data_IF_997199373631
#
_entry.id   IF_997199373631
#
_cell.length_a   1.000
_cell.length_b   1.000
_cell.length_c   1.000
_cell.angle_alpha   90.00
_cell.angle_beta   90.00
_cell.angle_gamma   90.00
#
_symmetry.space_group_name_H-M   'P 1'
#
loop_
_entity.id
_entity.type
_entity.pdbx_description
1 polymer ?
#
# COMPACT_ATOMS: atom_id res chain seq x y z
N UNK A 1 11.97 14.53 -9.08
CA UNK A 1 11.66 13.76 -7.71
C UNK A 1 10.44 13.88 -7.20
N UNK A 2 9.73 12.29 -7.37
CA UNK A 2 8.57 11.86 -7.16
C UNK A 2 8.31 11.65 -5.61
N UNK A 3 8.45 13.24 -5.29
CA UNK A 3 8.21 12.91 -3.38
C UNK A 3 6.52 13.84 -2.99
N UNK A 4 6.30 13.25 -2.20
CA UNK A 4 5.19 14.02 -1.21
C UNK A 4 5.24 14.13 0.59
N UNK A 5 4.81 14.66 1.02
CA UNK A 5 4.67 15.20 2.47
C UNK A 5 3.39 15.86 2.71
N UNK A 6 2.65 14.72 3.40
CA UNK A 6 1.27 14.92 3.59
C UNK A 6 1.00 14.97 5.33
N UNK A 7 0.43 15.91 5.63
CA UNK A 7 -0.51 15.46 7.55
C UNK A 7 -1.64 15.90 7.11
N UNK A 8 -2.02 14.63 7.74
CA UNK A 8 -4.01 14.37 8.32
C UNK A 8 -4.15 14.46 9.66
N UNK A 9 -5.09 15.08 9.98
CA UNK A 9 -5.75 15.15 11.50
C UNK A 9 -6.56 15.13 11.24
N UNK A 10 -7.57 14.73 12.28
CA UNK A 10 -8.80 14.63 12.70
C UNK A 10 -9.43 14.24 14.01
N UNK A 11 -10.32 14.49 14.46
CA UNK A 11 -10.67 14.00 16.24
C UNK A 11 -10.16 12.65 16.73
N UNK A 12 -9.77 11.61 15.64
CA UNK A 12 -8.96 10.79 16.13
C UNK A 12 -8.29 10.03 15.67
N UNK A 13 -7.30 10.80 14.62
CA UNK A 13 -5.89 10.38 14.19
C UNK A 13 -4.65 11.69 14.05
N UNK A 14 -3.85 11.76 14.20
CA UNK A 14 -2.68 12.55 13.87
C UNK A 14 -1.54 12.17 12.76
N UNK A 15 -1.69 12.33 11.84
CA UNK A 15 -1.23 11.33 11.23
C UNK A 15 0.31 12.45 10.17
N UNK A 16 1.17 12.41 9.78
CA UNK A 16 2.71 12.51 9.11
C UNK A 16 3.00 11.51 8.07
N UNK A 17 3.14 11.14 6.44
CA UNK A 17 3.53 11.05 5.83
C UNK A 17 4.52 11.34 5.01
N UNK A 18 5.54 10.71 4.43
CA UNK A 18 6.88 10.88 3.36
C UNK A 18 7.03 10.11 2.81
N UNK A 19 6.79 10.56 1.50
CA UNK A 19 7.06 9.29 0.49
C UNK A 19 7.99 9.84 -0.86
N UNK A 20 9.20 9.41 -0.81
CA UNK A 20 9.83 9.51 -1.94
C UNK A 20 9.83 7.83 -2.87
N UNK A 21 9.29 8.00 -4.06
CA UNK A 21 9.23 7.02 -5.18
C UNK A 21 10.57 6.69 -5.86
N UNK A 22 11.25 7.07 -5.94
CA UNK A 22 12.55 7.24 -6.14
C UNK A 22 13.60 6.98 -5.47
N UNK A 23 13.43 5.79 -4.17
CA UNK A 23 14.10 5.88 -2.72
C UNK A 23 15.01 4.67 -2.87
N UNK A 24 15.21 4.31 -2.38
CA UNK A 24 15.94 2.94 -1.71
C UNK A 24 15.15 1.87 -1.28
N UNK A 25 13.78 1.74 -0.48
CA UNK A 25 13.30 1.11 0.56
C UNK A 25 13.60 1.37 1.74
N UNK A 26 14.38 2.34 2.24
CA UNK A 26 14.06 3.06 3.76
C UNK A 26 12.82 3.43 4.47
N UNK A 27 12.96 2.87 5.55
CA UNK A 27 11.55 3.35 6.02
C UNK A 27 11.72 3.78 7.54
N UNK A 28 10.73 4.32 8.28
CA UNK A 28 10.82 4.55 9.74
C UNK A 28 9.50 5.01 10.07
N UNK A 29 8.84 3.72 9.87
CA UNK A 29 7.30 3.83 10.42
C UNK A 29 6.98 4.10 11.62
N UNK A 30 6.34 4.51 12.72
CA UNK A 30 5.77 4.46 13.86
C UNK A 30 4.08 4.63 14.00
N UNK A 31 3.32 4.33 14.09
CA UNK A 31 1.61 3.97 14.31
C UNK A 31 1.01 3.73 15.77
N UNK A 32 2.22 3.22 16.50
CA UNK A 32 1.96 2.32 17.51
C UNK A 32 1.41 1.27 17.46
N UNK A 33 1.23 0.87 16.45
CA UNK A 33 0.62 -0.90 16.27
C UNK A 33 1.75 -1.47 15.49
N UNK A 34 1.80 -2.21 16.61
CA UNK A 34 3.38 -3.08 16.15
C UNK A 34 3.76 -3.73 15.01
N UNK A 35 2.70 -4.95 15.18
CA UNK A 35 2.20 -5.74 13.07
C UNK A 35 1.82 -4.67 12.29
N UNK A 36 1.04 -3.76 12.33
CA UNK A 36 0.85 -2.93 11.05
C UNK A 36 2.22 -1.70 10.89
N UNK A 37 3.05 -1.16 11.98
CA UNK A 37 4.36 -0.64 11.49
C UNK A 37 5.50 -1.93 11.01
N UNK A 38 5.38 -3.32 11.38
CA UNK A 38 6.06 -4.26 10.48
C UNK A 38 5.74 -4.33 8.98
N UNK A 39 4.24 -4.30 9.22
CA UNK A 39 3.43 -4.51 7.27
C UNK A 39 4.29 -2.99 6.47
N UNK A 40 3.60 -1.79 6.96
CA UNK A 40 4.19 -0.79 6.61
C UNK A 40 5.83 -0.68 5.82
N UNK A 41 6.72 -1.81 6.75
CA UNK A 41 8.46 -1.42 6.72
C UNK A 41 8.37 -2.93 5.70
N UNK A 42 7.45 -3.35 5.24
CA UNK A 42 7.59 -4.40 3.67
C UNK A 42 7.53 -3.61 3.00
N UNK A 43 6.11 -3.14 3.20
CA UNK A 43 5.74 -2.42 1.89
C UNK A 43 6.11 -1.12 1.24
N UNK A 44 7.29 -0.34 2.15
CA UNK A 44 7.95 0.40 1.78
C UNK A 44 9.46 -0.47 1.29
N UNK A 45 9.99 -1.08 2.09
CA UNK A 45 10.66 -2.01 1.45
C UNK A 45 10.90 -2.60 -0.01
N UNK A 46 9.70 -3.39 -0.14
CA UNK A 46 9.58 -4.34 -1.38
C UNK A 46 9.24 -3.47 -2.53
N UNK A 47 8.93 -2.34 -2.25
CA UNK A 47 8.01 -1.71 -3.46
C UNK A 47 9.31 -0.49 -3.63
N UNK A 48 10.52 -0.19 -3.21
CA UNK A 48 11.77 0.62 -3.29
C UNK A 48 11.44 1.61 -2.69
N UNK A 49 10.49 2.28 -1.93
CA UNK A 49 9.68 3.97 -1.80
C UNK A 49 10.67 4.06 -0.44
N UNK A 50 11.23 4.93 -0.58
CA UNK A 50 11.64 5.34 1.15
C UNK A 50 10.49 6.00 1.59
N UNK A 51 10.00 5.73 2.99
CA UNK A 51 8.88 5.81 3.78
C UNK A 51 8.41 6.34 5.16
N UNK A 52 8.27 7.33 5.47
CA UNK A 52 8.26 7.73 7.10
C UNK A 52 6.50 7.99 7.07
N UNK A 53 6.05 7.20 8.26
CA UNK A 53 4.59 7.55 8.97
C UNK A 53 5.07 7.48 10.26
N UNK A 54 4.28 8.73 10.93
CA UNK A 54 3.62 8.86 12.36
C UNK A 54 2.13 8.70 12.31
N UNK A 55 1.82 8.41 13.07
CA UNK A 55 0.50 8.28 13.62
C UNK A 55 0.43 8.60 14.81
N UNK A 56 -0.52 9.01 15.73
CA UNK A 56 -0.70 9.09 17.11
C UNK A 56 -2.67 9.30 17.05
N UNK A 57 -2.78 7.96 17.33
CA UNK A 57 -4.62 7.41 17.12
C UNK A 57 -5.06 7.03 18.43
N UNK A 58 -6.02 7.09 18.56
CA UNK A 58 -7.10 6.70 19.47
C UNK A 58 -7.16 5.55 20.34
N UNK A 59 -6.38 5.08 20.09
CA UNK A 59 -5.38 3.21 20.38
C UNK A 59 -6.02 2.25 21.53
N UNK A 60 -6.49 3.18 22.51
CA UNK A 60 -7.61 3.27 23.22
C UNK A 60 -9.08 2.52 22.96
N UNK A 61 -9.64 2.86 21.52
CA UNK A 61 -10.67 2.07 21.23
C UNK A 61 -10.37 1.02 20.80
N UNK A 62 -9.31 1.12 19.62
CA UNK A 62 -9.10 -0.03 18.77
C UNK A 62 -8.37 0.14 17.91
N UNK A 63 -7.51 -0.86 16.73
CA UNK A 63 -6.73 -0.09 15.94
C UNK A 63 -7.25 0.50 14.91
N UNK A 64 -8.67 0.12 14.67
CA UNK A 64 -9.41 0.55 13.19
C UNK A 64 -9.21 1.78 12.66
N UNK A 65 -9.54 2.96 13.52
CA UNK A 65 -8.81 4.05 13.15
C UNK A 65 -7.41 4.87 12.50
N UNK A 66 -6.79 3.87 13.27
CA UNK A 66 -5.26 4.34 12.75
C UNK A 66 -4.98 3.52 11.42
N UNK A 67 -5.30 2.64 11.19
CA UNK A 67 -4.99 1.70 9.85
C UNK A 67 -5.64 2.51 8.76
N UNK A 68 -7.13 2.20 8.79
CA UNK A 68 -7.38 3.02 7.70
C UNK A 68 -7.39 4.30 7.82
N UNK A 69 -6.98 5.27 8.43
CA UNK A 69 -6.55 6.86 8.29
C UNK A 69 -4.86 6.95 7.67
N UNK A 70 -4.39 5.57 8.34
CA UNK A 70 -3.02 5.71 7.58
C UNK A 70 -2.75 5.17 5.92
N UNK A 71 -3.82 4.53 5.74
CA UNK A 71 -4.26 4.15 4.24
C UNK A 71 -4.56 5.15 3.63
N UNK A 72 -5.72 5.94 4.26
CA UNK A 72 -5.62 7.39 3.19
C UNK A 72 -4.91 7.84 3.18
N UNK A 73 -3.87 8.76 4.34
CA UNK A 73 -2.62 8.88 4.35
C UNK A 73 -1.80 8.92 2.92
N UNK A 74 -1.41 7.45 3.32
CA UNK A 74 -0.41 6.67 2.00
C UNK A 74 -0.95 7.02 0.85
N UNK A 75 -2.42 6.69 0.87
CA UNK A 75 -3.23 6.74 -1.14
C UNK A 75 -2.78 7.96 -1.13
N UNK A 76 -3.41 9.58 -0.40
CA UNK A 76 -3.00 10.27 -0.94
C UNK A 76 -1.58 11.23 -1.38
N UNK A 77 -0.57 10.87 -0.81
CA UNK A 77 0.44 11.34 -0.96
C UNK A 77 1.12 10.49 -1.32
N UNK A 78 0.90 9.15 -2.16
CA UNK A 78 0.94 8.47 -3.73
C UNK A 78 0.35 8.94 -4.25
N UNK A 79 -0.98 9.36 -4.56
CA UNK A 79 -0.83 10.10 -5.89
C UNK A 79 -0.57 11.10 -6.29
N UNK A 80 -0.36 12.10 -5.07
CA UNK A 80 0.27 13.00 -5.15
C UNK A 80 2.19 12.99 -5.91
N UNK A 81 2.98 12.19 -5.35
CA UNK A 81 4.14 11.90 -5.58
C UNK A 81 4.25 11.37 -7.44
N UNK A 82 2.96 10.28 -7.39
CA UNK A 82 3.08 10.45 -9.01
C UNK A 82 2.79 11.18 -9.54
N UNK A 83 1.95 11.59 -9.78
CA UNK A 83 1.55 13.28 -10.38
C UNK A 83 0.73 12.89 -11.42
N UNK A 84 1.34 13.57 -12.93
CA UNK A 84 0.53 13.59 -13.75
C UNK A 84 0.92 11.99 -14.71
N UNK A 85 1.38 10.86 -14.16
CA UNK A 85 1.33 9.50 -14.72
C UNK A 85 2.77 9.50 -15.73
N UNK A 86 3.05 10.69 -16.25
CA UNK A 86 3.72 10.39 -17.73
C UNK A 86 5.13 9.43 -16.95
N UNK A 87 5.59 8.56 -18.20
CA UNK A 87 6.18 7.64 -18.41
C UNK A 87 6.34 6.55 -17.22
N UNK A 88 5.48 6.60 -16.65
CA UNK A 88 5.19 5.17 -15.81
C UNK A 88 5.29 4.41 -16.60
N UNK A 89 5.27 2.77 -15.87
CA UNK A 89 4.67 1.21 -16.75
C UNK A 89 3.01 1.24 -16.00
N UNK A 90 2.05 2.05 -15.12
CA UNK A 90 1.05 2.24 -14.46
C UNK A 90 0.51 0.75 -14.35
N UNK A 91 1.14 -0.31 -15.14
CA UNK A 91 0.77 -2.01 -14.28
C UNK A 91 1.77 -2.32 -13.70
N UNK A 92 0.95 -3.91 -12.56
CA UNK A 92 2.15 -3.97 -11.87
C UNK A 92 1.17 -5.31 -11.25
N UNK A 93 2.16 -6.46 -11.40
CA UNK A 93 1.71 -7.60 -11.01
C UNK A 93 2.65 -8.65 -9.93
N UNK A 94 2.47 -9.28 -9.40
CA UNK A 94 3.69 -10.03 -8.43
C UNK A 94 2.64 -11.25 -8.36
N UNK A 95 3.45 -12.60 -8.57
CA UNK A 95 3.07 -13.87 -7.70
C UNK A 95 4.09 -13.98 -6.62
N UNK A 96 3.44 -14.12 -5.41
CA UNK A 96 4.61 -14.47 -4.20
C UNK A 96 4.18 -14.72 -3.39
N UNK A 97 5.65 -15.85 -3.10
CA UNK A 97 5.23 -17.05 -1.86
C UNK A 97 5.77 -16.76 -0.50
N UNK A 98 5.24 -16.96 0.32
CA UNK A 98 5.94 -16.64 1.56
C UNK A 98 5.08 -17.95 2.57
N UNK A 99 6.35 -18.80 2.55
CA UNK A 99 6.36 -20.29 3.36
C UNK A 99 5.47 -21.01 2.44
N UNK A 100 4.24 -21.22 3.69
CA UNK A 100 2.89 -21.80 3.15
C UNK A 100 1.60 -21.03 2.63
N UNK A 101 1.78 -19.86 2.19
CA UNK A 101 1.17 -18.35 1.49
C UNK A 101 1.82 -18.46 0.14
N UNK A 102 0.59 -18.18 -0.73
CA UNK A 102 1.42 -17.47 -2.30
C UNK A 102 0.16 -16.59 -2.86
N UNK A 103 0.35 -15.26 -2.49
CA UNK A 103 -0.44 -14.02 -2.78
C UNK A 103 -0.43 -13.88 -4.57
N UNK A 104 -1.21 -13.45 -5.09
CA UNK A 104 -0.83 -12.88 -6.40
C UNK A 104 -1.56 -11.74 -6.76
N UNK A 105 -1.20 -10.48 -6.75
CA UNK A 105 -1.22 -8.97 -6.83
C UNK A 105 -1.25 -8.63 -8.19
N UNK A 106 -2.26 -8.22 -8.73
CA UNK A 106 -2.27 -7.39 -10.18
C UNK A 106 -2.68 -5.64 -9.72
N UNK A 107 -2.13 -4.76 -10.12
CA UNK A 107 -2.96 -3.14 -9.65
C UNK A 107 -2.38 -2.79 -11.40
N UNK A 108 -3.87 -1.37 -11.03
CA UNK A 108 -3.88 -0.83 -12.31
C UNK A 108 -3.67 0.92 -11.91
N UNK A 109 -2.62 1.84 -11.72
CA UNK A 109 -2.55 3.46 -11.03
C UNK A 109 -3.25 3.91 -12.33
N UNK A 110 -4.65 3.64 -12.46
CA UNK A 110 -5.47 4.38 -13.29
C UNK A 110 -6.10 5.55 -13.08
N UNK A 111 -6.40 6.24 -11.62
CA UNK A 111 -6.74 7.27 -11.09
C UNK A 111 -8.42 6.71 -10.99
N UNK A 112 -8.72 5.73 -11.37
CA UNK A 112 -10.26 4.80 -10.62
C UNK A 112 -9.95 3.97 -9.80
N UNK A 113 -10.73 4.18 -8.76
CA UNK A 113 -9.94 3.06 -7.61
C UNK A 113 -10.86 2.16 -7.19
N UNK A 114 -10.37 0.99 -6.97
CA UNK A 114 -11.45 -0.24 -7.23
C UNK A 114 -10.68 -1.00 -6.28
N UNK A 115 -11.16 -2.57 -5.20
CA UNK A 115 -10.14 -3.32 -4.67
C UNK A 115 -11.44 -4.31 -4.77
N UNK A 116 -10.65 -5.57 -5.43
CA UNK A 116 -11.03 -6.70 -5.46
C UNK A 116 -10.24 -7.68 -4.23
N UNK A 117 -10.77 -8.17 -3.18
CA UNK A 117 -9.78 -8.94 -2.33
C UNK A 117 -10.78 -10.55 -1.82
N UNK A 118 -9.54 -11.15 -2.42
CA UNK A 118 -10.22 -12.40 -2.24
C UNK A 118 -9.00 -13.18 -1.53
N UNK A 119 -8.84 -12.85 -0.30
CA UNK A 119 -7.37 -12.92 0.88
C UNK A 119 -8.70 -13.58 1.90
N UNK A 120 -8.43 -14.65 2.35
CA UNK A 120 -9.14 -15.47 3.65
C UNK A 120 -7.86 -15.36 4.53
N UNK A 121 -8.32 -14.56 6.06
CA UNK A 121 -7.04 -14.62 6.92
C UNK A 121 -7.94 -15.72 8.18
N UNK A 122 -7.36 -17.10 8.29
CA UNK A 122 -7.95 -17.93 8.77
C UNK A 122 -8.28 -17.54 10.72
N UNK A 123 -7.42 -16.49 11.08
CA UNK A 123 -7.43 -16.49 12.48
C UNK A 123 -7.80 -15.22 12.28
N UNK A 124 -8.75 -14.56 13.77
CA UNK A 124 -9.28 -13.18 14.30
C UNK A 124 -7.65 -12.25 14.20
N UNK A 125 -6.90 -12.77 14.74
CA UNK A 125 -5.76 -11.93 15.27
C UNK A 125 -5.06 -12.31 14.86
N UNK A 126 -3.41 -11.41 14.39
CA UNK A 126 -1.86 -11.90 14.94
C UNK A 126 -1.46 -11.30 15.63
N UNK A 127 -0.95 -11.68 16.88
CA UNK A 127 -0.80 -10.83 17.94
C UNK A 127 -1.77 -9.76 18.87
N UNK A 128 -1.75 -8.84 18.75
CA UNK A 128 -3.06 -8.31 19.31
C UNK A 128 -4.23 -7.54 17.69
N UNK A 129 -3.03 -7.15 16.83
CA UNK A 129 -4.15 -7.13 15.55
C UNK A 129 -5.17 -7.52 14.93
N UNK A 130 -6.45 -6.84 14.72
CA UNK A 130 -7.22 -7.66 13.74
C UNK A 130 -6.96 -8.00 12.25
N UNK A 131 -7.24 -8.62 12.06
CA UNK A 131 -6.77 -9.45 10.34
C UNK A 131 -7.88 -8.86 9.83
N UNK A 132 -9.47 -8.78 10.07
CA UNK A 132 -10.00 -7.67 9.52
C UNK A 132 -9.45 -6.42 8.94
N UNK A 133 -8.45 -5.66 9.26
CA UNK A 133 -7.94 -4.33 9.06
C UNK A 133 -6.59 -4.36 8.16
N UNK A 134 -6.42 -5.68 7.87
CA UNK A 134 -5.46 -5.92 6.73
C UNK A 134 -6.77 -5.57 5.38
N UNK A 135 -7.51 -5.89 5.22
CA UNK A 135 -8.29 -5.54 3.87
C UNK A 135 -8.93 -3.61 4.17
N UNK A 136 -9.02 -3.20 5.39
CA UNK A 136 -9.54 -1.84 5.22
C UNK A 136 -8.37 -0.93 4.71
N UNK A 137 -7.11 -1.40 5.07
CA UNK A 137 -5.63 -1.14 4.73
C UNK A 137 -5.78 -0.50 3.34
N UNK A 138 -5.92 -1.52 2.43
CA UNK A 138 -5.47 -2.09 0.94
C UNK A 138 -7.12 -1.45 0.58
N UNK A 139 -8.61 -1.15 1.25
CA UNK A 139 -9.37 -0.62 0.44
C UNK A 139 -9.19 1.15 0.93
N UNK A 140 -8.61 1.34 1.76
CA UNK A 140 -8.00 3.23 2.59
C UNK A 140 -7.27 3.76 0.79
N UNK A 141 -6.14 2.65 1.25
CA UNK A 141 -4.98 2.83 0.25
C UNK A 141 -5.44 2.68 -1.24
N UNK A 142 -6.19 1.73 -1.57
CA UNK A 142 -6.61 1.88 -2.98
C UNK A 142 -7.61 2.88 -3.76
N UNK A 143 -8.81 3.01 -2.93
CA UNK A 143 -9.70 4.66 -3.16
C UNK A 143 -8.61 5.32 -2.91
N UNK A 144 -7.73 6.24 -1.78
CA UNK A 144 -7.50 7.31 -2.16
C UNK A 144 -6.00 7.75 -2.88
N UNK A 145 -5.73 6.36 -3.21
CA UNK A 145 -4.37 6.24 -4.41
C UNK A 145 -5.06 6.26 -5.65
N UNK A 146 -6.33 6.21 -5.77
CA UNK A 146 -7.27 6.25 -7.36
C UNK A 146 -6.57 4.87 -7.77
N UNK A 147 -6.24 3.33 -7.36
CA UNK A 147 -5.69 2.18 -7.69
C UNK A 147 -6.85 1.20 -7.77
N UNK A 148 -7.09 0.92 -9.28
CA UNK A 148 -7.50 -0.58 -9.22
C UNK A 148 -6.83 -1.60 -8.99
N UNK A 149 -7.02 -2.34 -7.66
CA UNK A 149 -6.29 -3.25 -7.25
C UNK A 149 -6.70 -4.62 -6.66
N UNK A 150 -6.21 -5.47 -7.27
CA UNK A 150 -6.89 -6.89 -7.07
C UNK A 150 -5.82 -7.89 -6.04
N UNK A 151 -6.31 -8.91 -5.23
CA UNK A 151 -5.18 -9.32 -4.06
C UNK A 151 -6.10 -11.11 -4.52
N UNK A 152 -5.58 -12.11 -4.50
CA UNK A 152 -5.84 -12.84 -4.39
C UNK A 152 -5.30 -14.05 -3.60
N UNK A 153 -5.43 -14.71 -2.49
CA UNK A 153 -4.81 -15.72 -2.04
C UNK A 153 -5.28 -17.19 -3.05
N UNK A 154 -3.59 -17.46 -2.94
CA UNK A 154 -3.62 -18.80 -3.76
C UNK A 154 -4.01 -20.40 -2.67
N UNK A 155 -3.23 -20.12 -1.53
CA UNK A 155 -3.00 -20.93 -0.60
C UNK A 155 -2.51 -20.00 0.93
N UNK A 156 -2.51 -20.61 1.84
CA UNK A 156 -2.12 -20.13 3.01
C UNK A 156 -2.87 -20.71 4.01
N UNK A 157 -2.24 -20.90 5.00
CA UNK A 157 -2.55 -21.62 6.66
C UNK A 157 -2.76 -20.49 7.55
N UNK A 158 -1.34 -19.84 7.74
CA UNK A 158 -1.06 -19.02 8.59
C UNK A 158 -1.01 -17.50 8.32
N UNK A 159 -2.07 -16.95 9.03
CA UNK A 159 -2.69 -15.71 8.72
C UNK A 159 -1.32 -14.28 9.01
N UNK A 160 -0.26 -14.55 9.74
CA UNK A 160 0.63 -13.49 9.55
C UNK A 160 1.51 -13.94 8.31
N UNK A 161 1.84 -15.27 7.60
CA UNK A 161 2.15 -15.35 6.55
C UNK A 161 1.88 -14.81 5.32
N UNK A 162 0.23 -15.06 5.42
CA UNK A 162 -0.80 -14.89 4.07
C UNK A 162 -1.11 -13.04 4.15
N UNK A 163 -1.03 -12.29 5.78
CA UNK A 163 -1.36 -10.91 5.69
C UNK A 163 0.29 -10.61 5.37
N UNK A 164 1.36 -10.71 5.79
CA UNK A 164 2.72 -10.24 4.79
C UNK A 164 3.28 -10.78 3.44
N UNK A 165 2.78 -12.05 3.09
CA UNK A 165 2.80 -12.12 1.48
C UNK A 165 1.96 -10.90 0.56
N UNK A 166 1.03 -10.93 1.00
CA UNK A 166 -0.19 -9.82 0.32
C UNK A 166 0.44 -8.59 1.03
N UNK A 167 1.38 -7.71 1.80
CA UNK A 167 1.77 -6.50 1.78
C UNK A 167 2.91 -6.69 0.81
N UNK A 168 3.67 -7.47 0.67
CA UNK A 168 5.10 -7.55 -0.13
C UNK A 168 4.30 -8.26 -1.07
N UNK A 169 3.32 -8.77 -1.65
CA UNK A 169 3.23 -8.81 -3.45
C UNK A 169 2.52 -7.52 -3.94
N UNK A 170 1.58 -6.57 -2.99
CA UNK A 170 1.53 -5.46 -3.24
C UNK A 170 2.33 -4.12 -4.07
N UNK A 171 3.60 -4.20 -2.87
CA UNK A 171 4.73 -3.73 -2.87
C UNK A 171 5.18 -3.78 -4.22
N UNK A 172 5.65 -5.36 -4.63
CA UNK A 172 6.22 -5.61 -6.14
C UNK A 172 5.69 -5.30 -7.36
N UNK A 173 4.41 -5.27 -6.83
CA UNK A 173 3.14 -4.99 -7.98
C UNK A 173 3.77 -3.60 -7.84
N UNK A 174 3.59 -3.04 -7.45
CA UNK A 174 3.37 -1.05 -7.07
C UNK A 174 4.94 -0.59 -7.67
N UNK A 175 5.82 -1.17 -7.10
CA UNK A 175 7.21 -1.09 -8.02
C UNK A 175 7.14 -1.38 -9.09
N UNK A 176 6.84 -2.11 -10.05
CA UNK A 176 6.38 -2.37 -11.55
C UNK A 176 5.81 -1.09 -12.13
N UNK A 177 4.88 -0.92 -11.27
CA UNK A 177 3.80 0.32 -11.98
C UNK A 177 4.50 1.44 -11.79
N UNK A 178 5.24 1.56 -10.91
CA UNK A 178 5.83 3.22 -10.68
C UNK A 178 7.29 3.34 -11.31
N UNK A 179 8.11 1.89 -11.88
CA UNK A 179 8.71 2.19 -12.51
C UNK A 179 8.90 3.19 -14.23
N UNK A 180 9.64 3.84 -14.64
CA UNK A 180 9.66 4.84 -15.59
C UNK A 180 10.22 3.76 -16.87
N UNK A 181 9.66 3.91 -17.94
CA UNK A 181 9.96 3.33 -19.33
C UNK A 181 10.32 4.75 -20.15
N UNK A 182 11.95 4.15 -20.40
CA UNK A 182 12.60 5.18 -20.69
C UNK A 182 12.24 5.50 -22.38
N UNK A 183 11.41 4.06 -23.08
CA UNK A 183 11.22 4.54 -24.34
C UNK A 183 9.87 5.29 -24.03
N UNK A 184 9.02 5.34 -23.41
CA UNK A 184 8.12 6.58 -22.98
C UNK A 184 7.89 7.77 -22.40
N UNK A 185 9.22 7.74 -21.32
CA UNK A 185 9.18 8.88 -20.32
C UNK A 185 8.47 10.07 -20.67
N UNK A 186 8.22 10.59 -21.64
CA UNK A 186 7.12 11.52 -21.77
C UNK A 186 5.93 11.54 -22.00
N UNK A 187 5.55 10.04 -22.36
CA UNK A 187 4.00 9.97 -22.67
C UNK A 187 2.92 9.46 -21.63
N UNK A 188 2.06 10.23 -21.54
CA UNK A 188 0.51 9.22 -20.39
C UNK A 188 0.25 8.20 -21.17
N UNK A 189 0.51 7.01 -19.88
CA UNK A 189 0.32 5.35 -20.99
C UNK A 189 -1.41 5.02 -20.76
N UNK A 190 -1.79 5.53 -21.47
CA UNK A 190 -3.23 5.88 -21.79
C UNK A 190 -3.38 5.92 -23.41
N UNK A 191 -4.32 5.42 -24.28
CA UNK A 191 -4.76 5.90 -25.83
C UNK A 191 -5.45 6.93 -25.49
N UNK A 192 -6.46 7.21 -24.63
CA UNK A 192 -6.92 8.49 -24.40
C UNK A 192 -6.16 9.94 -24.04
N UNK A 193 -4.82 9.34 -23.30
CA UNK A 193 -3.81 10.74 -23.47
C UNK A 193 -3.93 11.69 -22.04
N UNK A 194 -5.05 10.61 -21.43
CA UNK A 194 -5.14 11.12 -19.70
C UNK A 194 -5.34 10.02 -18.99
N UNK A 195 -5.05 9.58 -17.59
CA UNK A 195 -5.59 9.35 -16.78
C UNK A 195 -6.19 9.43 -15.42
#
# INVERSE_FOLDING_TARGET
>A
MRTSTLTRTTAETDISVTLDLDGTGQYDNDTGVGFFDHMLDQLARHALIDMTVRCKGDLHIDDHHTVEDVGIAIGQALSEAVGDKKGIQRYGSCLLPMDDALVRTALDLSGRPFLVWNVDLPTPKIGTFDTELVREFFQALSTHGGITLHVDMLHGLNSHHIAEAAFKSVARALRVALEVDQRTADAIPSTKGSL
#
